data_IF_124605241884
#
_entry.id   IF_124605241884
#
_cell.length_a   1.000
_cell.length_b   1.000
_cell.length_c   1.000
_cell.angle_alpha   90.00
_cell.angle_beta   90.00
_cell.angle_gamma   90.00
#
_symmetry.space_group_name_H-M   'P 1'
#
loop_
_entity.id
_entity.type
_entity.pdbx_description
1 polymer ?
#
# COMPACT_ATOMS: atom_id res chain seq x y z
N UNK A 1 -21.20 -0.71 -1.93
CA UNK A 1 -19.89 -1.45 -2.01
C UNK A 1 -19.27 -0.56 -1.38
N UNK A 2 -18.17 -1.10 -0.59
CA UNK A 2 -17.36 -0.09 -0.02
C UNK A 2 -16.37 -0.19 -0.34
N UNK A 3 -15.32 1.17 -0.43
CA UNK A 3 -14.12 0.98 -1.19
C UNK A 3 -12.99 1.40 0.08
N UNK A 4 -11.62 0.68 -0.64
CA UNK A 4 -10.75 0.95 0.71
C UNK A 4 -9.76 1.45 -1.55
N UNK A 5 -9.00 2.79 -1.24
CA UNK A 5 -8.05 3.06 -2.13
C UNK A 5 -6.81 2.32 -1.74
N UNK A 6 -5.92 1.99 -2.84
CA UNK A 6 -4.59 2.09 -3.26
C UNK A 6 -3.74 2.92 -2.06
N UNK A 7 -3.75 4.03 -2.08
CA UNK A 7 -3.06 4.92 -1.52
C UNK A 7 -3.35 4.06 0.06
N UNK A 8 -4.61 3.40 0.51
CA UNK A 8 -4.77 3.38 2.01
C UNK A 8 -4.00 1.89 2.11
N UNK A 9 -4.14 1.43 1.20
CA UNK A 9 -3.04 -0.34 1.21
C UNK A 9 -1.42 -0.24 0.84
N UNK A 10 -1.16 0.86 0.58
CA UNK A 10 0.06 0.85 0.06
C UNK A 10 0.75 1.68 1.57
N UNK A 11 -0.29 2.70 2.55
CA UNK A 11 0.37 3.39 3.76
C UNK A 11 0.64 2.08 4.65
N UNK A 12 -0.19 1.40 4.74
CA UNK A 12 -0.20 0.05 5.56
C UNK A 12 1.15 -0.75 5.20
N UNK A 13 1.06 -1.06 3.98
CA UNK A 13 2.60 -1.16 3.62
C UNK A 13 3.86 -0.47 4.20
N UNK A 14 4.18 0.72 3.71
CA UNK A 14 5.06 1.55 4.08
C UNK A 14 5.06 1.77 5.51
N UNK A 15 4.20 1.41 6.49
CA UNK A 15 3.88 1.56 7.95
C UNK A 15 4.52 -0.18 8.27
N UNK A 16 4.30 -1.09 7.94
CA UNK A 16 4.84 -2.18 8.15
C UNK A 16 6.61 -1.96 7.48
N UNK A 17 6.81 -1.98 6.29
CA UNK A 17 8.08 -1.67 6.17
C UNK A 17 9.14 -1.12 6.87
N UNK A 18 8.58 0.27 7.13
CA UNK A 18 9.13 1.31 8.04
C UNK A 18 9.46 0.12 9.85
N UNK A 19 8.94 -0.32 10.30
CA UNK A 19 8.40 -0.71 11.82
C UNK A 19 9.48 -1.81 11.28
N UNK A 20 9.67 -2.90 10.53
CA UNK A 20 10.12 -4.38 9.99
C UNK A 20 11.30 -4.23 9.68
N UNK A 21 12.10 -3.31 9.11
CA UNK A 21 12.96 -3.43 8.21
C UNK A 21 13.80 -1.77 9.06
N UNK A 22 13.69 -1.35 10.06
CA UNK A 22 14.08 -0.14 10.85
C UNK A 22 16.04 0.04 10.15
N UNK A 23 16.08 0.84 10.35
CA UNK A 23 17.82 1.25 9.85
C UNK A 23 18.47 -0.18 8.86
N UNK A 24 17.65 -1.01 8.04
CA UNK A 24 17.80 -1.59 6.86
C UNK A 24 17.99 -0.94 6.12
N UNK A 25 19.78 -1.15 5.28
CA UNK A 25 20.12 -0.24 3.68
C UNK A 25 18.84 -0.54 2.78
N UNK A 26 18.37 0.62 2.28
CA UNK A 26 17.30 0.70 1.26
C UNK A 26 15.82 0.38 1.30
N UNK A 27 15.69 0.38 2.57
CA UNK A 27 14.31 0.20 3.24
C UNK A 27 13.67 1.22 3.81
N UNK A 28 14.16 2.52 3.40
CA UNK A 28 13.33 4.03 3.64
C UNK A 28 12.20 3.93 3.41
N UNK A 29 11.16 4.41 3.82
CA UNK A 29 10.30 5.32 2.87
C UNK A 29 10.35 6.79 3.14
N UNK A 30 10.29 7.09 1.54
CA UNK A 30 9.86 8.47 1.07
C UNK A 30 8.58 9.41 1.31
N UNK A 31 7.77 8.47 1.12
CA UNK A 31 6.21 9.22 1.87
C UNK A 31 5.75 9.14 3.15
N UNK A 32 6.06 10.01 3.86
CA UNK A 32 6.11 9.87 5.30
C UNK A 32 6.23 11.35 5.74
N UNK A 33 5.36 11.69 6.76
CA UNK A 33 5.19 13.04 7.33
C UNK A 33 6.61 13.67 8.43
N UNK A 34 7.55 13.53 8.09
CA UNK A 34 8.82 13.61 8.84
C UNK A 34 9.36 14.78 8.46
N UNK A 35 9.50 14.35 6.92
CA UNK A 35 10.24 16.23 5.95
C UNK A 35 9.29 16.68 4.98
N UNK A 36 9.29 17.73 4.35
CA UNK A 36 9.01 18.00 3.13
C UNK A 36 9.69 17.51 2.45
N UNK A 37 9.01 16.89 1.27
CA UNK A 37 9.58 15.99 -0.32
C UNK A 37 10.72 17.10 -0.72
N UNK A 38 10.57 18.20 -0.90
CA UNK A 38 11.35 19.04 -1.37
C UNK A 38 13.17 18.31 -0.47
N UNK A 39 12.97 18.93 0.72
CA UNK A 39 13.72 18.43 1.51
C UNK A 39 14.60 17.39 1.37
N UNK A 40 13.57 16.14 1.31
CA UNK A 40 14.33 15.08 0.54
C UNK A 40 15.05 15.21 -0.64
N UNK A 41 14.47 15.31 -1.42
CA UNK A 41 14.97 15.54 -2.93
C UNK A 41 16.55 16.05 -2.85
N UNK A 42 16.56 17.28 -1.99
CA UNK A 42 18.12 18.38 -1.93
C UNK A 42 18.61 17.17 -0.72
N UNK A 43 18.26 16.15 -0.16
CA UNK A 43 19.16 15.74 0.27
C UNK A 43 19.57 14.67 -0.72
N UNK A 44 19.03 14.29 -1.38
CA UNK A 44 19.56 13.00 -2.43
C UNK A 44 20.26 13.59 -3.37
N UNK A 45 20.38 14.94 -3.40
CA UNK A 45 21.45 15.64 -4.58
C UNK A 45 22.90 15.64 -4.06
N UNK A 46 22.73 16.52 -2.45
CA UNK A 46 23.74 16.49 -1.57
C UNK A 46 24.55 15.04 -1.24
N UNK A 47 23.83 14.22 -1.11
CA UNK A 47 24.30 12.84 -1.19
C UNK A 47 25.15 12.66 -2.35
N UNK A 48 24.77 12.25 -3.74
CA UNK A 48 25.71 12.56 -4.84
C UNK A 48 26.30 13.27 -5.44
N UNK A 49 26.94 14.42 -4.77
CA UNK A 49 27.48 15.53 -4.97
C UNK A 49 27.44 16.24 -5.84
N UNK A 50 25.84 16.66 -6.26
CA UNK A 50 25.38 17.26 -6.67
C UNK A 50 25.26 18.92 -6.22
N UNK A 51 25.31 19.89 -7.45
CA UNK A 51 24.81 21.35 -6.87
C UNK A 51 23.24 21.22 -6.72
N UNK A 52 22.75 21.82 -6.01
CA UNK A 52 21.36 22.28 -5.25
C UNK A 52 21.05 23.19 -5.55
N UNK A 53 19.47 24.00 -5.77
CA UNK A 53 19.06 24.99 -6.03
C UNK A 53 19.22 25.86 -7.26
N UNK A 54 19.88 25.45 -7.51
CA UNK A 54 20.44 25.75 -9.59
C UNK A 54 19.19 25.85 -10.15
N UNK A 55 18.47 26.83 -11.11
CA UNK A 55 17.75 26.86 -11.88
C UNK A 55 18.75 26.07 -13.06
N UNK A 56 16.93 24.84 -14.15
CA UNK A 56 17.87 24.54 -15.09
C UNK A 56 18.58 23.50 -14.63
N UNK A 57 18.40 22.35 -13.94
CA UNK A 57 18.41 20.87 -13.82
C UNK A 57 18.86 20.21 -14.76
N UNK A 58 20.24 19.46 -15.37
CA UNK A 58 20.58 18.52 -16.68
C UNK A 58 19.55 17.49 -16.25
N UNK A 59 19.62 16.68 -17.30
CA UNK A 59 19.18 15.55 -17.18
C UNK A 59 19.74 14.62 -16.54
N UNK A 60 20.91 14.52 -16.68
CA UNK A 60 21.83 13.43 -15.80
C UNK A 60 22.10 13.84 -14.33
N UNK A 61 21.95 14.99 -13.89
CA UNK A 61 21.85 15.17 -12.54
C UNK A 61 20.75 15.03 -11.85
N UNK A 62 19.76 15.00 -12.55
CA UNK A 62 17.98 14.18 -12.71
C UNK A 62 18.06 12.98 -12.77
N UNK A 63 18.59 12.30 -13.01
CA UNK A 63 18.87 10.72 -13.52
C UNK A 63 19.56 10.36 -12.49
N UNK A 64 20.76 11.01 -11.55
CA UNK A 64 21.52 10.51 -10.64
C UNK A 64 21.29 10.72 -9.16
N UNK A 65 20.17 11.61 -9.29
CA UNK A 65 19.64 11.83 -7.98
C UNK A 65 18.25 10.82 -7.89
N UNK A 66 17.83 10.83 -8.65
CA UNK A 66 16.46 9.11 -8.68
C UNK A 66 17.10 8.24 -9.08
N UNK A 67 18.55 7.67 -9.62
CA UNK A 67 18.67 6.46 -8.92
C UNK A 67 19.45 6.38 -7.54
N UNK A 68 19.73 7.13 -6.99
CA UNK A 68 20.09 7.08 -5.56
C UNK A 68 18.58 7.15 -4.58
N UNK A 69 17.37 7.77 -5.14
CA UNK A 69 16.72 7.83 -4.71
C UNK A 69 15.77 6.00 -4.27
N UNK A 70 15.63 5.28 -5.67
CA UNK A 70 15.17 4.30 -5.77
C UNK A 70 16.46 3.18 -5.26
N UNK A 71 17.46 3.48 -4.88
CA UNK A 71 18.50 2.74 -4.45
C UNK A 71 17.81 2.67 -2.61
N UNK A 72 17.45 3.74 -1.90
CA UNK A 72 17.46 3.98 -0.41
C UNK A 72 16.24 4.08 0.02
N UNK A 73 14.88 3.98 -0.77
CA UNK A 73 13.73 4.01 -0.84
C UNK A 73 13.10 3.21 -1.26
N UNK A 74 12.65 1.94 -0.10
CA UNK A 74 11.71 1.02 -0.74
C UNK A 74 10.58 1.36 -1.70
N UNK A 75 9.68 2.28 -1.23
CA UNK A 75 8.22 2.72 -1.71
C UNK A 75 8.48 3.17 -2.91
N UNK A 76 9.43 3.96 -3.33
CA UNK A 76 9.63 5.04 -4.88
C UNK A 76 10.13 3.60 -6.01
N UNK A 77 11.10 2.65 -5.18
CA UNK A 77 11.69 1.21 -5.81
C UNK A 77 10.53 0.79 -6.47
N UNK A 78 9.19 0.49 -5.07
CA UNK A 78 8.14 -0.78 -5.30
C UNK A 78 7.05 0.01 -6.29
N UNK A 79 6.24 1.38 -5.89
CA UNK A 79 4.79 1.75 -6.27
C UNK A 79 5.37 2.99 -7.52
N UNK A 80 6.82 3.79 -7.46
CA UNK A 80 6.76 4.75 -7.63
C UNK A 80 6.34 5.99 -7.23
N UNK A 81 6.91 7.48 -7.63
CA UNK A 81 6.88 8.52 -7.31
C UNK A 81 6.96 9.62 -8.23
N UNK A 82 6.13 10.43 -8.20
CA UNK A 82 6.47 12.13 -9.19
C UNK A 82 7.02 12.41 -8.13
N UNK A 83 8.76 13.11 -8.86
CA UNK A 83 9.35 13.34 -7.58
C UNK A 83 10.13 14.91 -8.83
N UNK A 84 8.83 15.69 -9.56
CA UNK A 84 9.79 16.69 -10.17
C UNK A 84 9.36 18.05 -9.63
N UNK A 85 9.06 18.20 -8.48
CA UNK A 85 8.53 19.54 -7.53
C UNK A 85 9.88 20.15 -6.68
N UNK A 86 10.00 21.81 -6.98
CA UNK A 86 10.85 22.10 -6.16
C UNK A 86 12.03 22.30 -6.87
N UNK A 87 13.23 22.83 -6.89
CA UNK A 87 14.66 22.99 -7.30
C UNK A 87 15.32 22.09 -7.36
N UNK A 88 14.89 21.09 -7.06
CA UNK A 88 16.18 19.79 -6.83
C UNK A 88 14.88 18.57 -7.53
N UNK A 89 14.79 18.37 -8.64
CA UNK A 89 13.43 17.37 -8.95
C UNK A 89 14.70 16.40 -8.96
N UNK A 90 13.92 15.18 -9.14
CA UNK A 90 14.41 13.85 -8.91
C UNK A 90 13.19 13.15 -10.13
N UNK A 91 12.89 13.64 -11.13
CA UNK A 91 11.55 13.54 -12.07
C UNK A 91 10.80 12.27 -11.68
N UNK A 92 10.66 11.17 -12.82
CA UNK A 92 9.09 10.44 -12.47
C UNK A 92 9.91 8.59 -12.15
N UNK A 93 9.26 8.15 -11.52
CA UNK A 93 9.48 6.91 -11.47
C UNK A 93 8.21 5.77 -11.62
N UNK A 94 8.14 5.31 -12.66
CA UNK A 94 6.95 4.45 -12.67
C UNK A 94 7.51 3.20 -11.85
N UNK A 95 6.80 2.84 -10.96
CA UNK A 95 6.75 1.41 -10.04
C UNK A 95 6.82 0.39 -10.56
N UNK A 96 6.75 -1.02 -10.05
CA UNK A 96 6.52 -2.04 -10.65
C UNK A 96 5.18 -2.84 -10.02
N UNK A 97 5.08 -2.23 -8.85
CA UNK A 97 3.78 -2.67 -8.06
C UNK A 97 2.60 -2.23 -7.84
N UNK A 98 1.35 -2.23 -8.73
CA UNK A 98 0.15 -1.38 -8.86
C UNK A 98 -0.86 -2.50 -8.10
N UNK A 99 -1.41 -1.39 -7.55
CA UNK A 99 -2.78 -2.12 -6.89
C UNK A 99 -3.69 -1.22 -7.20
N UNK A 100 -4.64 -2.26 -6.92
CA UNK A 100 -6.12 -1.39 -7.77
C UNK A 100 -6.94 -1.06 -5.95
N UNK A 101 -7.88 -0.51 -6.04
CA UNK A 101 -9.21 -0.40 -5.12
C UNK A 101 -9.54 -1.67 -4.35
N UNK A 102 -9.04 -1.66 -3.43
CA UNK A 102 -9.93 -2.71 -2.92
C UNK A 102 -11.14 -2.94 -2.42
N UNK A 103 -12.43 -3.58 -3.06
CA UNK A 103 -13.60 -3.50 -3.21
C UNK A 103 -14.22 -4.76 -2.36
N UNK A 104 -15.46 -3.88 -1.18
CA UNK A 104 -16.56 -5.11 -0.40
C UNK A 104 -16.97 -5.99 -1.68
N UNK A 105 -16.82 -7.59 -1.04
CA UNK A 105 -17.67 -8.60 -2.01
C UNK A 105 -19.02 -8.07 -1.79
N UNK A 106 -19.21 -8.01 -0.67
CA UNK A 106 -20.84 -7.84 -0.31
C UNK A 106 -21.13 -6.12 0.02
N UNK A 107 -22.00 -5.49 -0.21
CA UNK A 107 -22.46 -4.25 0.22
C UNK A 107 -22.60 -3.64 1.91
N UNK A 108 -21.44 -2.59 1.86
CA UNK A 108 -21.37 -2.44 3.21
C UNK A 108 -22.48 -1.08 3.89
N UNK A 109 -22.95 -0.88 5.09
CA UNK A 109 -23.27 0.08 5.42
C UNK A 109 -22.47 0.45 6.49
N UNK A 110 -21.72 1.96 6.35
CA UNK A 110 -20.75 2.77 7.53
C UNK A 110 -22.14 3.24 8.82
N UNK A 111 -21.28 2.97 9.87
CA UNK A 111 -22.22 3.24 11.10
C UNK A 111 -21.77 4.38 11.78
N UNK A 112 -22.49 5.60 11.69
CA UNK A 112 -21.79 6.44 12.40
C UNK A 112 -21.74 6.52 14.18
N UNK A 113 -20.84 6.69 14.86
CA UNK A 113 -20.71 6.86 16.20
C UNK A 113 -20.59 8.19 17.01
N UNK A 114 -21.19 8.74 17.87
CA UNK A 114 -20.74 9.83 18.89
C UNK A 114 -19.17 9.35 19.55
N UNK A 115 -18.58 9.79 20.03
CA UNK A 115 -17.42 9.37 20.84
C UNK A 115 -17.09 10.99 21.95
N UNK A 116 -17.05 10.58 22.92
CA UNK A 116 -16.76 11.55 23.91
C UNK A 116 -15.64 11.92 24.72
N UNK A 117 -14.78 13.05 24.17
CA UNK A 117 -13.25 12.94 25.45
C UNK A 117 -13.59 14.00 26.25
N UNK A 118 -13.36 13.44 27.99
CA UNK A 118 -13.59 14.04 28.81
C UNK A 118 -12.62 15.34 29.63
N UNK A 119 -12.29 15.84 28.75
CA UNK A 119 -11.30 16.88 28.68
C UNK A 119 -11.38 17.97 27.54
N UNK A 120 -11.45 19.12 27.71
CA UNK A 120 -11.13 20.14 26.67
C UNK A 120 -9.82 20.37 26.15
N UNK A 121 -9.38 21.21 25.42
CA UNK A 121 -8.41 21.34 24.86
C UNK A 121 -7.90 22.67 25.46
N UNK A 122 -8.40 23.81 25.25
CA UNK A 122 -7.87 25.08 26.25
C UNK A 122 -8.25 25.30 27.40
N UNK A 123 -8.19 26.60 28.85
CA UNK A 123 -8.71 26.67 29.61
C UNK A 123 -9.77 27.84 28.88
N UNK A 124 -10.14 28.41 28.04
CA UNK A 124 -11.07 29.48 27.83
C UNK A 124 -12.67 28.12 27.23
N UNK A 125 -12.34 26.91 26.66
CA UNK A 125 -13.03 25.74 26.65
C UNK A 125 -13.32 25.38 27.82
N UNK A 126 -13.09 25.11 28.70
CA UNK A 126 -13.05 24.53 29.72
C UNK A 126 -14.29 25.62 30.84
N UNK A 127 -13.87 26.47 30.78
CA UNK A 127 -15.24 27.87 30.62
C UNK A 127 -16.63 27.44 30.42
N UNK A 128 -16.32 27.07 29.41
CA UNK A 128 -18.34 26.77 28.81
C UNK A 128 -18.63 25.32 28.28
N UNK A 129 -17.31 24.74 28.50
CA UNK A 129 -18.10 22.86 28.46
C UNK A 129 -17.16 21.91 29.22
N UNK A 130 -17.27 20.86 29.54
CA UNK A 130 -16.45 20.20 30.43
C UNK A 130 -16.00 18.69 29.17
N UNK A 131 -16.46 18.55 28.55
CA UNK A 131 -16.34 17.50 27.13
C UNK A 131 -16.50 17.78 25.97
N UNK A 132 -15.48 16.98 24.98
CA UNK A 132 -15.76 17.59 23.46
C UNK A 132 -16.31 16.16 23.00
N UNK A 133 -16.86 16.53 21.98
CA UNK A 133 -18.01 15.11 21.71
C UNK A 133 -17.13 15.22 19.45
N UNK A 134 -17.04 14.11 19.37
CA UNK A 134 -16.28 13.92 17.85
C UNK A 134 -17.26 12.71 17.52
N UNK A 135 -17.32 12.68 16.17
CA UNK A 135 -18.40 11.87 15.27
C UNK A 135 -17.10 10.73 14.94
N UNK A 136 -17.44 9.85 15.06
CA UNK A 136 -16.47 8.47 13.88
C UNK A 136 -17.31 7.69 13.07
N UNK A 137 -17.28 7.49 11.94
CA UNK A 137 -17.68 6.50 10.93
C UNK A 137 -16.74 5.18 10.84
N UNK A 138 -17.22 3.63 11.12
CA UNK A 138 -16.98 2.69 11.14
C UNK A 138 -17.73 1.11 10.14
N UNK A 139 -17.32 0.47 9.98
CA UNK A 139 -18.06 -0.84 9.10
C UNK A 139 -17.73 -1.60 10.52
N UNK A 140 -18.70 -2.66 10.26
CA UNK A 140 -19.07 -3.29 11.44
C UNK A 140 -18.29 -4.63 11.01
N UNK A 141 -18.20 -4.80 9.97
CA UNK A 141 -17.95 -6.43 9.39
C UNK A 141 -17.75 -6.01 7.57
N UNK A 142 -16.72 -6.49 6.92
CA UNK A 142 -16.64 -6.57 5.21
C UNK A 142 -15.72 -7.21 4.87
N UNK A 143 -15.59 -8.01 3.91
CA UNK A 143 -14.50 -8.29 2.99
C UNK A 143 -14.19 -7.97 2.02
N UNK A 144 -13.31 -7.60 2.21
CA UNK A 144 -12.82 -6.62 0.66
C UNK A 144 -11.52 -7.75 -0.19
N UNK A 145 -11.97 -7.39 -1.93
CA UNK A 145 -10.76 -8.11 -2.35
C UNK A 145 -10.40 -7.06 -2.75
N UNK A 146 -8.82 -7.08 -2.64
CA UNK A 146 -7.53 -5.78 -4.29
C UNK A 146 -7.41 -7.17 -4.68
N UNK A 147 -7.00 -6.49 -6.17
CA UNK A 147 -5.99 -6.90 -7.25
C UNK A 147 -4.64 -6.27 -7.11
N UNK A 148 -3.69 -6.83 -7.71
CA UNK A 148 -2.56 -6.36 -7.64
C UNK A 148 -1.71 -6.88 -8.89
N UNK A 149 -0.39 -6.09 -9.15
CA UNK A 149 0.31 -6.68 -10.63
C UNK A 149 1.63 -5.96 -10.18
N UNK A 150 2.72 -7.48 -10.10
CA UNK A 150 4.17 -6.62 -10.66
C UNK A 150 4.29 -6.91 -11.80
N UNK A 151 5.58 -5.83 -12.17
CA UNK A 151 6.26 -5.87 -13.58
C UNK A 151 7.45 -6.19 -13.66
N UNK A 152 7.68 -7.32 -14.10
CA UNK A 152 8.99 -7.85 -13.97
C UNK A 152 10.32 -7.13 -14.84
N UNK A 153 9.79 -5.91 -16.16
CA UNK A 153 10.13 -5.38 -17.29
C UNK A 153 10.09 -3.79 -16.15
N UNK A 154 9.31 -3.32 -15.54
CA UNK A 154 9.55 -2.36 -14.31
C UNK A 154 10.16 -2.71 -13.52
N UNK A 155 10.31 -3.74 -12.83
CA UNK A 155 11.37 -4.16 -11.89
C UNK A 155 12.58 -4.05 -11.96
N UNK A 156 12.77 -4.59 -13.06
CA UNK A 156 14.36 -4.07 -13.93
C UNK A 156 15.06 -2.79 -13.74
N UNK A 157 13.57 -1.80 -14.40
CA UNK A 157 14.32 -0.46 -14.36
C UNK A 157 14.40 0.13 -12.92
N UNK A 158 14.24 -0.42 -11.58
CA UNK A 158 13.60 0.74 -10.51
C UNK A 158 15.16 -0.19 -9.67
N UNK A 159 14.97 -1.06 -9.99
CA UNK A 159 16.12 -1.95 -9.22
C UNK A 159 15.00 -2.74 -8.04
N UNK A 160 14.02 -2.97 -8.15
CA UNK A 160 13.38 -3.81 -7.41
C UNK A 160 13.62 -5.21 -7.61
N UNK A 161 14.16 -5.77 -6.59
CA UNK A 161 14.74 -7.10 -6.37
C UNK A 161 13.63 -8.29 -6.04
N UNK A 162 13.76 -9.74 -6.28
CA UNK A 162 13.15 -10.87 -5.31
C UNK A 162 13.35 -10.77 -3.50
N UNK A 163 14.15 -9.85 -3.45
CA UNK A 163 14.16 -9.70 -1.46
C UNK A 163 13.19 -8.62 -1.41
N UNK A 164 12.94 -7.94 -2.00
CA UNK A 164 12.32 -6.43 -2.13
C UNK A 164 10.63 -7.44 -2.36
N UNK A 165 10.55 -8.18 -3.19
CA UNK A 165 9.08 -9.00 -3.44
C UNK A 165 8.81 -9.82 -2.42
N UNK A 166 9.86 -10.57 -1.56
CA UNK A 166 9.23 -11.35 -0.11
C UNK A 166 9.17 -10.23 0.81
N UNK A 167 9.87 -9.15 1.11
CA UNK A 167 9.49 -7.73 1.80
C UNK A 167 7.77 -7.33 1.32
N UNK A 168 7.94 -7.00 0.41
CA UNK A 168 5.84 -6.88 -0.30
C UNK A 168 5.42 -7.96 0.77
N UNK A 169 5.21 -9.21 0.39
CA UNK A 169 4.85 -10.31 0.49
C UNK A 169 4.47 -10.55 2.11
N UNK A 170 5.37 -10.44 2.95
CA UNK A 170 5.82 -10.60 4.18
C UNK A 170 5.09 -8.85 4.67
N UNK A 171 5.37 -7.86 4.41
CA UNK A 171 4.25 -6.80 4.38
C UNK A 171 2.90 -6.98 4.13
N UNK A 172 2.52 -7.05 3.14
CA UNK A 172 1.06 -7.81 2.70
C UNK A 172 0.27 -8.62 3.63
N UNK A 173 0.67 -9.65 4.25
CA UNK A 173 0.43 -10.64 4.85
C UNK A 173 0.27 -9.88 6.84
N UNK A 174 1.10 -9.34 7.18
CA UNK A 174 1.24 -9.10 8.50
C UNK A 174 0.88 -7.30 8.33
N UNK A 175 1.05 -6.42 7.83
CA UNK A 175 0.51 -5.05 8.06
C UNK A 175 -0.74 -4.84 8.79
N UNK A 176 -1.61 -5.06 8.92
CA UNK A 176 -2.66 -4.89 9.86
C UNK A 176 -2.37 -5.34 10.62
N UNK A 177 -1.44 -6.37 11.43
CA UNK A 177 -1.27 -6.98 12.90
C UNK A 177 -0.53 -5.31 13.75
N UNK A 178 -0.13 -4.67 12.82
CA UNK A 178 0.61 -3.42 13.29
C UNK A 178 -0.06 -2.36 13.38
N UNK A 179 -1.62 -2.47 13.00
CA UNK A 179 -2.16 -0.53 12.38
C UNK A 179 -4.09 -0.90 13.49
N UNK A 180 -3.31 -1.73 14.46
CA UNK A 180 -4.77 -1.61 14.86
C UNK A 180 -5.41 -0.11 15.73
N UNK A 181 -6.34 -0.25 15.93
CA UNK A 181 -7.57 0.91 15.98
C UNK A 181 -8.98 0.05 16.66
N UNK A 182 -9.77 1.47 17.56
CA UNK A 182 -10.96 1.00 18.17
C UNK A 182 -12.01 0.65 17.02
N UNK A 183 -11.12 0.90 15.33
CA UNK A 183 -12.40 1.05 14.24
C UNK A 183 -11.74 -0.08 13.26
N UNK A 184 -10.55 -0.90 13.56
CA UNK A 184 -9.83 -1.75 13.06
C UNK A 184 -9.52 -2.81 13.94
N UNK A 185 -10.12 -3.15 15.04
CA UNK A 185 -9.42 -3.99 15.99
C UNK A 185 -9.22 -5.55 15.38
N UNK A 186 -9.97 -6.03 14.42
CA UNK A 186 -9.90 -7.55 14.40
C UNK A 186 -9.64 -7.94 12.53
N UNK A 187 -9.00 -6.27 11.93
CA UNK A 187 -8.78 -6.15 10.31
C UNK A 187 -7.55 -7.12 10.20
N UNK A 188 -7.99 -8.07 9.16
CA UNK A 188 -6.35 -9.25 9.27
C UNK A 188 -6.53 -9.18 7.65
N UNK A 189 -5.35 -9.85 6.91
CA UNK A 189 -5.07 -10.72 5.94
C UNK A 189 -5.94 -11.59 5.83
N UNK A 190 -6.98 -12.59 4.96
CA UNK A 190 -7.09 -13.49 4.88
C UNK A 190 -6.77 -14.42 3.99
N UNK A 191 -6.43 -14.09 2.46
CA UNK A 191 -5.98 -15.15 1.36
C UNK A 191 -4.67 -14.09 0.80
N UNK A 192 -3.92 -14.83 0.47
CA UNK A 192 -2.94 -13.94 -0.92
C UNK A 192 -2.75 -15.29 -1.67
N UNK A 193 -3.40 -15.20 -2.62
CA UNK A 193 -3.00 -15.35 -4.01
C UNK A 193 -2.45 -15.18 -5.21
N UNK A 194 -1.23 -14.86 -5.43
CA UNK A 194 -0.44 -15.45 -6.43
C UNK A 194 -0.62 -16.04 -7.84
N UNK A 195 -0.31 -15.12 -8.78
CA UNK A 195 -0.34 -16.27 -10.20
C UNK A 195 1.36 -15.47 -10.84
N UNK A 196 2.27 -16.35 -10.74
CA UNK A 196 3.32 -16.26 -10.98
C UNK A 196 3.58 -16.75 -12.67
N UNK A 197 3.95 -15.87 -13.45
CA UNK A 197 4.62 -16.20 -14.92
C UNK A 197 5.56 -16.52 -14.93
N UNK A 198 6.10 -17.14 -15.92
CA UNK A 198 7.70 -17.61 -16.77
C UNK A 198 8.41 -16.81 -17.58
N UNK A 199 7.14 -15.90 -18.30
CA UNK A 199 7.55 -14.71 -19.03
C UNK A 199 7.62 -13.33 -18.40
N UNK A 200 8.12 -12.66 -18.26
CA UNK A 200 8.65 -11.46 -18.31
C UNK A 200 7.33 -10.52 -18.47
N UNK A 201 6.59 -10.87 -19.37
CA UNK A 201 5.93 -10.02 -20.20
C UNK A 201 4.11 -10.46 -20.18
N UNK A 202 4.31 -11.73 -18.86
CA UNK A 202 3.21 -12.44 -18.92
C UNK A 202 3.09 -13.82 -19.97
N UNK A 203 2.05 -14.71 -19.44
CA UNK A 203 2.04 -15.38 -19.99
C UNK A 203 0.19 -16.12 -20.34
N UNK A 204 -0.91 -15.01 -19.83
CA UNK A 204 -1.75 -14.69 -19.94
C UNK A 204 -2.55 -13.43 -19.52
N UNK A 205 -3.88 -13.40 -19.97
CA UNK A 205 -4.28 -12.21 -19.28
C UNK A 205 -4.79 -11.69 -18.04
N UNK A 206 -4.67 -11.33 -17.26
CA UNK A 206 -4.42 -10.95 -16.01
C UNK A 206 -6.44 -10.69 -15.39
N UNK A 207 -7.00 -10.39 -16.39
CA UNK A 207 -8.07 -10.31 -16.33
C UNK A 207 -9.10 -12.10 -15.88
N UNK A 208 -8.59 -13.02 -16.76
CA UNK A 208 -8.46 -14.92 -17.09
C UNK A 208 -8.27 -14.81 -15.39
N UNK A 209 -7.32 -14.53 -15.25
CA UNK A 209 -6.45 -15.37 -13.89
C UNK A 209 -7.19 -14.94 -12.66
N UNK A 210 -7.57 -13.47 -13.03
CA UNK A 210 -8.28 -13.07 -11.14
C UNK A 210 -9.70 -13.66 -11.23
N UNK A 211 -10.56 -13.70 -12.57
CA UNK A 211 -11.92 -14.40 -12.72
C UNK A 211 -11.55 -16.41 -12.38
N UNK A 212 -10.26 -16.58 -12.01
CA UNK A 212 -10.73 -17.84 -11.66
C UNK A 212 -10.71 -18.13 -10.41
N UNK A 213 -10.72 -16.80 -9.20
CA UNK A 213 -10.85 -16.82 -7.99
C UNK A 213 -11.98 -16.03 -7.38
N UNK A 214 -13.25 -16.95 -7.21
CA UNK A 214 -14.82 -16.34 -6.76
C UNK A 214 -14.69 -16.54 -5.26
N UNK A 215 -15.42 -15.55 -4.75
CA UNK A 215 -15.91 -15.51 -3.55
C UNK A 215 -17.10 -15.22 -3.42
N UNK A 216 -17.88 -16.10 -2.73
CA UNK A 216 -19.37 -16.08 -2.82
C UNK A 216 -19.67 -16.44 -0.72
N UNK A 217 -20.56 -15.83 -0.64
CA UNK A 217 -21.75 -16.26 0.69
C UNK A 217 -21.87 -17.59 0.74
N UNK A 218 -21.43 -18.14 1.63
CA UNK A 218 -22.25 -19.70 2.03
C UNK A 218 -24.23 -19.96 1.88
N UNK A 219 -24.11 -21.05 1.42
CA UNK A 219 -25.84 -20.82 1.59
C UNK A 219 -26.38 -21.01 2.97
N UNK A 220 -27.56 -19.90 2.76
CA UNK A 220 -28.29 -19.65 4.13
C UNK A 220 -27.80 -18.20 4.98
N UNK A 221 -26.72 -17.76 4.55
CA UNK A 221 -26.39 -16.88 5.32
C UNK A 221 -26.73 -15.74 4.66
N UNK A 222 -28.05 -14.72 5.43
CA UNK A 222 -28.34 -13.74 4.45
C UNK A 222 -27.53 -12.29 4.62
N UNK A 223 -26.69 -12.20 5.78
CA UNK A 223 -25.71 -10.79 6.27
C UNK A 223 -24.36 -11.69 6.84
N UNK A 224 -23.26 -11.69 6.24
CA UNK A 224 -22.06 -11.83 6.42
C UNK A 224 -21.55 -11.28 7.64
N UNK A 225 -20.89 -12.08 8.76
CA UNK A 225 -20.59 -11.43 9.84
C UNK A 225 -18.81 -11.39 10.16
N UNK A 226 -18.47 -12.48 9.79
CA UNK A 226 -17.19 -13.33 9.56
C UNK A 226 -16.90 -13.78 8.43
N UNK A 227 -15.15 -14.30 8.59
CA UNK A 227 -14.77 -15.21 7.28
C UNK A 227 -15.39 -16.40 7.21
N UNK A 228 -15.57 -17.04 7.70
CA UNK A 228 -16.52 -18.24 7.93
C UNK A 228 -18.04 -18.17 6.75
N UNK A 229 -18.11 -16.94 6.59
CA UNK A 229 -19.75 -16.92 6.15
C UNK A 229 -19.49 -17.02 4.83
N UNK A 230 -18.40 -17.11 4.12
CA UNK A 230 -17.54 -17.16 2.83
C UNK A 230 -17.46 -18.13 2.54
N UNK A 231 -17.27 -18.26 1.21
CA UNK A 231 -16.41 -19.61 0.66
C UNK A 231 -15.63 -18.79 -0.61
N UNK A 232 -14.39 -19.09 -0.83
CA UNK A 232 -13.19 -18.63 -1.72
C UNK A 232 -13.38 -19.78 -2.65
N UNK A 233 -13.54 -20.24 -3.96
CA UNK A 233 -13.29 -21.05 -4.92
C UNK A 233 -12.25 -20.80 -5.75
N UNK A 234 -11.54 -21.51 -5.92
CA UNK A 234 -10.14 -21.19 -6.87
C UNK A 234 -10.09 -22.40 -7.98
N UNK A 235 -10.25 -21.91 -9.29
CA UNK A 235 -9.74 -23.12 -10.26
C UNK A 235 -8.80 -23.13 -10.91
N UNK A 236 -7.74 -24.43 -10.13
CA UNK A 236 -6.68 -24.32 -10.20
C UNK A 236 -5.96 -24.84 -11.80
N UNK A 237 -7.05 -24.76 -12.98
CA UNK A 237 -6.58 -25.41 -14.39
C UNK A 237 -5.69 -23.72 -14.69
N UNK A 238 -4.62 -23.97 -14.69
CA UNK A 238 -3.68 -22.67 -15.14
C UNK A 238 -3.55 -23.19 -16.48
N UNK A 239 -3.64 -21.63 -17.04
CA UNK A 239 -2.75 -21.85 -18.51
C UNK A 239 -0.92 -21.74 -18.73
N UNK A 240 -0.75 -22.64 -19.53
CA UNK A 240 1.05 -22.88 -19.63
C UNK A 240 1.59 -21.49 -19.60
N UNK A 241 2.67 -21.87 -18.27
CA UNK A 241 3.67 -20.84 -17.67
C UNK A 241 3.02 -20.16 -16.87
N UNK A 242 2.13 -20.21 -16.23
CA UNK A 242 1.18 -19.61 -14.99
C UNK A 242 1.34 -20.62 -14.13
N UNK A 243 1.81 -20.06 -12.87
CA UNK A 243 1.76 -21.00 -11.71
C UNK A 243 1.36 -20.30 -10.45
N UNK A 244 -0.04 -21.05 -9.77
CA UNK A 244 -0.55 -20.53 -8.79
C UNK A 244 0.08 -20.88 -7.25
N UNK A 245 0.05 -19.61 -6.69
CA UNK A 245 0.95 -19.65 -5.10
C UNK A 245 -0.09 -19.09 -4.36
N UNK A 246 -0.64 -19.90 -3.42
CA UNK A 246 -1.29 -19.85 -1.34
C UNK A 246 0.03 -19.44 -1.04
N UNK A 247 0.28 -17.76 -0.34
CA UNK A 247 1.29 -17.64 0.65
C UNK A 247 0.26 -18.04 1.75
N UNK A 248 -1.27 -17.18 1.38
CA UNK A 248 -2.44 -17.41 2.75
C UNK A 248 -3.56 -18.11 2.58
#
# INVERSE_FOLDING_TARGET
MGIVTDVCIKRKIRNFVEIAYEGESGCNILIKTDKALNTKFTEAYEACGLKTKEKGKNADSVRIARDYICQNYFDVRTFGAVMSTGDDPCGIVRGPVQINFGKSVDPVLPQEITITRQAVTTESDKANKETEMGKKNFIPYGLYRAEGYVSAMLAQKTGFSEDDLEKLWTAILQMFEHDHSAARGKMCMRKLIVFRHASLLGNAPSAELFDKVTIRRQDGVEVARSWKDYTVDIDRNMPEGVELLEKL
#
